data_IF_220723923928
#
_entry.id   IF_220723923928
#
_cell.length_a   1.000
_cell.length_b   1.000
_cell.length_c   1.000
_cell.angle_alpha   90.00
_cell.angle_beta   90.00
_cell.angle_gamma   90.00
#
_symmetry.space_group_name_H-M   'P 1'
#
loop_
_entity.id
_entity.type
_entity.pdbx_description
1 polymer ?
#
# COMPACT_ATOMS: atom_id res chain seq x y z
N UNK A 1 -31.37 -6.15 -14.65
CA UNK A 1 -29.92 -5.25 -15.60
C UNK A 1 -28.82 -4.23 -15.09
N UNK A 2 -29.55 -3.27 -14.37
CA UNK A 2 -29.19 -1.93 -13.70
C UNK A 2 -28.25 -2.80 -12.74
N UNK A 3 -28.63 -3.03 -11.65
CA UNK A 3 -27.94 -4.06 -10.33
C UNK A 3 -26.47 -4.46 -11.03
N UNK A 4 -26.11 -5.49 -12.11
CA UNK A 4 -25.10 -6.18 -12.36
C UNK A 4 -24.27 -5.48 -13.14
N UNK A 5 -24.96 -4.67 -13.77
CA UNK A 5 -24.13 -3.21 -14.78
C UNK A 5 -23.15 -2.53 -13.62
N UNK A 6 -23.53 -2.05 -12.42
CA UNK A 6 -23.64 -1.00 -11.35
C UNK A 6 -22.08 -2.31 -10.52
N UNK A 7 -22.65 -3.34 -9.99
CA UNK A 7 -21.32 -4.32 -9.50
C UNK A 7 -19.83 -4.61 -10.26
N UNK A 8 -20.50 -4.37 -11.84
CA UNK A 8 -18.95 -4.90 -12.14
C UNK A 8 -18.21 -3.10 -13.00
N UNK A 9 -19.34 -2.05 -12.40
CA UNK A 9 -17.88 -0.91 -12.80
C UNK A 9 -17.50 -0.24 -11.27
N UNK A 10 -17.87 -1.01 -10.22
CA UNK A 10 -17.54 -0.89 -9.32
C UNK A 10 -16.35 -1.79 -8.92
N UNK A 11 -16.15 -3.03 -9.18
CA UNK A 11 -14.86 -3.82 -9.22
C UNK A 11 -14.13 -3.79 -10.21
N UNK A 12 -14.61 -3.01 -11.49
CA UNK A 12 -13.83 -2.37 -12.38
C UNK A 12 -12.97 -0.94 -11.85
N UNK A 13 -13.66 -0.01 -11.15
CA UNK A 13 -13.02 1.39 -10.81
C UNK A 13 -12.14 0.56 -9.60
N UNK A 14 -12.48 -0.50 -8.40
CA UNK A 14 -11.52 -1.24 -7.76
C UNK A 14 -10.29 -1.48 -8.38
N UNK A 15 -10.07 -2.29 -8.83
CA UNK A 15 -8.72 -2.71 -9.86
C UNK A 15 -7.84 -1.52 -10.24
N UNK A 16 -8.65 -0.76 -10.55
CA UNK A 16 -8.07 0.71 -11.70
C UNK A 16 -7.21 1.42 -10.26
N UNK A 17 -8.25 2.00 -9.10
CA UNK A 17 -7.66 2.62 -7.62
C UNK A 17 -6.49 1.66 -7.24
N UNK A 18 -6.74 0.50 -6.83
CA UNK A 18 -5.18 -0.67 -6.81
C UNK A 18 -4.08 0.20 -7.48
N UNK A 19 -4.53 -0.29 -8.52
CA UNK A 19 -3.74 -0.77 -9.48
C UNK A 19 -2.36 0.27 -9.84
N UNK A 20 -3.29 1.47 -9.66
CA UNK A 20 -2.87 2.83 -9.71
C UNK A 20 -2.22 3.37 -8.61
N UNK A 21 -2.38 2.80 -6.95
CA UNK A 21 -1.51 3.22 -6.03
C UNK A 21 -0.33 2.46 -5.74
N UNK A 22 -0.53 0.93 -6.49
CA UNK A 22 0.96 0.36 -6.63
C UNK A 22 1.65 0.87 -7.87
N UNK A 23 1.26 1.40 -8.89
CA UNK A 23 1.81 2.24 -9.51
C UNK A 23 2.71 3.39 -9.05
N UNK A 24 1.95 4.17 -8.48
CA UNK A 24 2.27 5.44 -7.80
C UNK A 24 3.43 4.77 -6.82
N UNK A 25 3.31 3.87 -5.61
CA UNK A 25 4.35 2.92 -5.19
C UNK A 25 5.53 2.54 -5.66
N UNK A 26 5.46 2.19 -6.93
CA UNK A 26 6.70 1.26 -7.40
C UNK A 26 7.70 2.61 -8.28
N UNK A 27 7.17 3.95 -8.54
CA UNK A 27 7.69 4.78 -8.82
C UNK A 27 8.42 5.77 -7.72
N UNK A 28 7.86 5.98 -6.12
CA UNK A 28 8.20 6.48 -5.37
C UNK A 28 9.99 6.61 -5.26
N UNK A 29 10.62 5.33 -5.27
CA UNK A 29 11.97 5.46 -5.04
C UNK A 29 12.64 6.94 -5.55
N UNK A 30 12.40 7.22 -7.09
CA UNK A 30 12.78 8.22 -7.40
C UNK A 30 12.45 9.86 -6.64
N UNK A 31 11.26 9.51 -6.29
CA UNK A 31 11.30 11.01 -5.07
C UNK A 31 11.94 10.46 -3.95
N UNK A 32 11.93 9.63 -3.23
CA UNK A 32 12.82 9.64 -2.08
C UNK A 32 14.50 9.31 -2.65
N UNK A 33 14.86 9.37 -3.74
CA UNK A 33 16.29 10.13 -4.04
C UNK A 33 16.98 11.50 -3.93
N UNK A 34 15.62 12.37 -4.34
CA UNK A 34 15.78 13.53 -3.97
C UNK A 34 15.76 14.07 -2.79
N UNK A 35 15.40 13.34 -1.71
CA UNK A 35 15.40 13.61 -0.53
C UNK A 35 16.72 12.45 0.30
N UNK A 36 17.64 12.32 -0.04
CA UNK A 36 18.93 10.97 0.35
C UNK A 36 19.59 11.79 1.21
N UNK A 37 19.53 13.22 1.37
CA UNK A 37 20.56 13.80 1.85
C UNK A 37 19.71 14.08 3.43
N UNK A 38 18.16 14.02 3.22
CA UNK A 38 17.37 14.22 4.87
C UNK A 38 17.37 12.63 5.97
N UNK A 39 17.67 12.79 6.57
CA UNK A 39 17.83 11.60 7.82
C UNK A 39 15.99 10.66 7.83
N UNK A 40 16.04 9.27 7.45
CA UNK A 40 14.90 8.87 7.03
C UNK A 40 13.45 9.03 8.14
N UNK A 41 13.97 9.09 9.36
CA UNK A 41 13.30 9.09 10.59
C UNK A 41 12.11 10.18 10.05
N UNK A 42 13.53 11.74 9.51
CA UNK A 42 12.93 13.16 9.64
C UNK A 42 11.90 12.87 8.33
N UNK A 43 12.05 12.20 7.59
CA UNK A 43 11.31 11.89 6.02
C UNK A 43 10.03 11.45 6.40
N UNK A 44 9.87 10.47 7.24
CA UNK A 44 8.68 10.27 7.63
C UNK A 44 7.55 10.84 8.99
N UNK A 45 8.16 11.33 9.37
CA UNK A 45 7.58 12.62 10.27
C UNK A 45 7.06 13.71 9.55
N UNK A 46 7.76 13.89 8.58
CA UNK A 46 7.39 15.45 7.77
C UNK A 46 6.12 14.86 6.61
N UNK A 47 6.44 13.47 6.18
CA UNK A 47 5.11 12.82 5.64
C UNK A 47 3.49 12.42 6.25
N UNK A 48 4.12 12.18 7.48
CA UNK A 48 2.94 11.61 8.33
C UNK A 48 2.12 13.29 8.94
N UNK A 49 2.91 14.16 8.76
CA UNK A 49 2.21 15.55 9.53
C UNK A 49 1.68 16.21 8.38
N UNK A 50 2.64 15.93 7.11
CA UNK A 50 1.88 16.93 6.02
C UNK A 50 0.72 16.16 5.30
N UNK A 51 0.75 14.59 5.67
CA UNK A 51 -0.37 13.74 5.24
C UNK A 51 -1.94 14.20 5.85
N UNK A 52 -1.78 14.37 6.71
CA UNK A 52 -3.22 14.98 7.56
C UNK A 52 -3.51 16.48 6.78
N UNK A 53 -2.73 17.45 6.99
CA UNK A 53 -2.59 18.78 6.40
C UNK A 53 -3.43 18.39 4.66
N UNK A 54 -2.26 18.14 4.06
CA UNK A 54 -3.29 17.80 2.75
C UNK A 54 -4.60 16.81 2.40
N UNK A 55 -4.94 15.94 3.20
CA UNK A 55 -6.06 15.38 3.64
C UNK A 55 -7.14 16.17 4.44
N UNK A 56 -6.64 17.18 5.08
CA UNK A 56 -7.72 18.01 5.05
C UNK A 56 -8.12 18.75 3.99
N UNK A 57 -7.25 19.58 3.26
CA UNK A 57 -7.08 20.19 2.04
C UNK A 57 -8.36 19.34 1.33
N UNK A 58 -7.84 18.31 0.95
CA UNK A 58 -8.23 17.02 0.23
C UNK A 58 -9.63 16.90 0.22
N UNK A 59 -10.66 17.02 1.77
CA UNK A 59 -11.87 17.13 1.96
C UNK A 59 -12.93 18.09 2.06
N UNK A 60 -11.69 19.43 1.95
CA UNK A 60 -11.95 20.85 1.89
C UNK A 60 -12.78 20.92 0.70
N UNK A 61 -11.71 20.36 -0.49
CA UNK A 61 -12.04 20.59 -2.57
C UNK A 61 -13.37 19.74 -2.38
N UNK A 62 -13.38 18.20 -2.07
CA UNK A 62 -14.10 17.39 -2.33
C UNK A 62 -15.21 17.69 -1.42
N UNK A 63 -15.75 18.71 -0.31
CA UNK A 63 -16.98 19.42 -0.16
C UNK A 63 -17.31 17.68 0.87
N UNK A 64 -16.75 17.20 1.50
CA UNK A 64 -16.68 16.52 2.31
C UNK A 64 -15.98 16.53 3.74
N UNK A 65 -15.71 17.99 4.00
CA UNK A 65 -15.37 18.02 5.40
C UNK A 65 -16.52 18.48 6.81
N UNK A 66 -17.53 18.56 6.15
CA UNK A 66 -18.93 18.66 6.87
C UNK A 66 -19.42 16.64 7.59
N UNK A 67 -19.20 16.26 6.69
CA UNK A 67 -19.20 14.84 6.87
C UNK A 67 -18.28 13.96 8.12
N UNK A 68 -16.97 14.25 7.09
CA UNK A 68 -16.16 14.38 8.39
C UNK A 68 -16.32 14.89 10.08
N UNK A 69 -16.54 16.12 10.01
CA UNK A 69 -16.42 16.57 11.07
C UNK A 69 -18.23 16.17 12.31
N UNK A 70 -18.92 15.52 11.07
CA UNK A 70 -19.70 14.33 11.97
C UNK A 70 -19.57 13.25 12.28
N UNK A 71 -18.68 12.87 11.42
CA UNK A 71 -18.29 11.55 11.61
C UNK A 71 -17.16 11.96 13.12
N UNK A 72 -15.88 12.79 13.26
CA UNK A 72 -15.37 12.75 14.67
C UNK A 72 -16.96 13.04 16.06
N UNK A 73 -17.55 13.65 15.65
CA UNK A 73 -18.86 13.72 17.24
C UNK A 73 -19.32 12.63 16.93
N UNK A 74 -19.93 11.83 16.14
CA UNK A 74 -20.26 10.51 16.17
C UNK A 74 -19.30 9.50 16.75
N UNK A 75 -18.62 9.44 16.34
CA UNK A 75 -17.16 8.26 16.85
C UNK A 75 -17.27 8.13 18.05
N UNK A 76 -17.67 9.13 19.11
CA UNK A 76 -17.53 9.15 20.64
C UNK A 76 -18.54 8.70 21.05
N UNK A 77 -19.51 8.02 20.27
CA UNK A 77 -20.88 6.87 20.38
C UNK A 77 -20.27 5.66 19.83
N UNK A 78 -19.83 5.71 19.39
CA UNK A 78 -19.40 3.85 18.74
C UNK A 78 -18.12 3.37 18.89
N UNK A 79 -17.99 2.72 19.78
CA UNK A 79 -16.47 1.64 20.55
C UNK A 79 -15.81 0.84 19.28
N UNK A 80 -16.46 0.24 18.55
CA UNK A 80 -16.20 -0.42 17.85
C UNK A 80 -15.97 0.00 16.35
N UNK A 81 -15.96 1.08 16.22
CA UNK A 81 -15.53 2.09 15.16
C UNK A 81 -14.37 2.58 15.36
N UNK A 82 -14.70 2.98 16.22
CA UNK A 82 -12.97 3.43 16.66
C UNK A 82 -12.15 2.86 17.21
N UNK A 83 -12.36 1.55 17.60
CA UNK A 83 -11.25 0.40 17.54
C UNK A 83 -10.96 -0.40 16.33
N UNK A 84 -11.82 -0.21 14.96
CA UNK A 84 -11.24 -0.47 13.89
C UNK A 84 -10.05 0.42 13.45
N UNK A 85 -10.61 1.63 13.79
CA UNK A 85 -9.86 2.52 12.94
C UNK A 85 -8.57 2.92 13.55
N UNK A 86 -8.36 2.53 15.18
CA UNK A 86 -6.70 2.76 16.03
C UNK A 86 -6.45 1.38 15.50
N UNK A 87 -7.13 0.68 15.18
CA UNK A 87 -6.59 -0.82 15.15
C UNK A 87 -5.87 -0.50 13.27
N UNK A 88 -5.88 0.49 11.92
CA UNK A 88 -5.82 0.19 11.16
C UNK A 88 -4.21 1.34 11.18
N UNK A 89 -4.62 2.51 11.99
CA UNK A 89 -3.82 3.51 12.34
C UNK A 89 -2.61 3.00 13.23
N UNK A 90 -2.36 1.99 14.00
CA UNK A 90 -1.18 1.04 14.84
C UNK A 90 -0.78 -0.16 14.00
N UNK A 91 -1.69 -0.54 12.77
CA UNK A 91 -1.23 -1.28 11.76
C UNK A 91 0.15 -0.56 11.05
N UNK A 92 -0.59 0.83 10.33
CA UNK A 92 -0.03 1.54 9.32
C UNK A 92 1.12 1.96 10.04
N UNK A 93 1.00 2.60 11.37
CA UNK A 93 2.14 3.10 11.88
C UNK A 93 3.45 2.17 12.23
N UNK A 94 2.78 1.31 12.66
CA UNK A 94 3.92 -0.20 12.80
C UNK A 94 4.83 -0.58 11.24
N UNK A 95 3.88 -0.52 10.48
CA UNK A 95 4.37 -0.82 9.23
C UNK A 95 5.49 0.24 9.09
N UNK A 96 5.66 1.60 8.80
CA UNK A 96 6.17 2.59 8.86
C UNK A 96 7.46 2.53 9.58
N UNK A 97 7.18 2.63 10.61
CA UNK A 97 8.44 2.25 11.79
C UNK A 97 9.34 0.86 11.66
N UNK A 98 8.56 -0.22 11.57
CA UNK A 98 9.63 -1.27 10.70
C UNK A 98 10.24 -0.68 9.56
N UNK A 99 9.61 -0.59 8.34
CA UNK A 99 10.52 0.28 7.43
C UNK A 99 11.68 1.09 7.83
N UNK A 100 11.42 2.54 8.82
CA UNK A 100 13.07 3.20 9.11
C UNK A 100 13.51 2.29 10.17
N UNK A 101 13.04 1.82 10.85
CA UNK A 101 14.10 0.98 11.68
C UNK A 101 15.07 0.30 10.51
N UNK A 102 14.93 -0.55 9.92
CA UNK A 102 15.60 -1.10 8.65
C UNK A 102 15.94 -0.30 8.01
N UNK A 103 15.53 0.70 7.55
CA UNK A 103 16.54 1.30 6.48
C UNK A 103 17.67 1.84 7.44
N UNK A 104 16.98 2.80 8.71
CA UNK A 104 18.41 3.07 9.89
C UNK A 104 19.67 1.61 9.71
N UNK A 105 19.34 0.41 10.34
CA UNK A 105 20.14 -0.05 10.73
C UNK A 105 20.50 -1.09 9.72
N UNK A 106 20.31 -0.60 8.01
CA UNK A 106 21.21 -0.86 7.08
C UNK A 106 20.78 -2.29 6.64
N UNK A 107 19.07 -2.58 7.03
CA UNK A 107 18.90 -4.11 6.36
C UNK A 107 17.65 -3.33 5.09
N UNK A 108 17.87 -2.61 4.32
CA UNK A 108 17.40 -2.15 3.22
C UNK A 108 16.97 -3.67 2.80
N UNK A 109 17.37 -4.31 2.07
CA UNK A 109 17.31 -5.73 1.40
C UNK A 109 16.52 -6.53 2.11
N UNK A 110 16.08 -6.83 3.47
CA UNK A 110 15.34 -7.22 4.16
C UNK A 110 14.00 -6.49 3.69
N UNK A 111 14.08 -5.39 4.27
CA UNK A 111 13.02 -4.20 4.14
C UNK A 111 12.09 -4.83 2.61
N UNK A 112 12.69 -4.79 1.24
CA UNK A 112 12.61 -5.03 0.21
C UNK A 112 12.04 -6.39 -0.28
N UNK A 113 12.42 -7.04 0.51
CA UNK A 113 11.92 -8.77 0.48
C UNK A 113 10.25 -8.80 1.13
N UNK A 114 10.22 -7.63 1.89
CA UNK A 114 9.01 -7.35 2.92
C UNK A 114 7.74 -7.31 1.54
N UNK A 115 8.01 -6.44 0.72
CA UNK A 115 7.30 -5.80 -0.52
C UNK A 115 7.02 -7.32 -1.62
N UNK A 116 7.78 -8.01 -1.46
CA UNK A 116 7.37 -8.94 -2.47
C UNK A 116 6.98 -10.17 -1.84
N UNK A 117 6.58 -10.73 -0.18
CA UNK A 117 5.81 -10.99 0.20
C UNK A 117 4.85 -10.49 0.73
N UNK A 118 4.52 -9.27 0.69
CA UNK A 118 3.45 -8.43 1.50
C UNK A 118 1.93 -9.47 0.24
N UNK A 119 1.99 -9.19 -1.25
CA UNK A 119 1.36 -10.08 -1.94
C UNK A 119 0.67 -11.19 -1.85
N UNK A 120 1.71 -12.26 -1.10
CA UNK A 120 1.02 -13.19 -0.61
C UNK A 120 0.38 -13.53 0.40
N UNK A 121 1.05 -12.76 1.65
CA UNK A 121 0.03 -12.30 3.18
C UNK A 121 -1.33 -11.62 2.59
N UNK A 122 -1.47 -10.75 1.49
CA UNK A 122 -2.66 -10.54 1.51
C UNK A 122 -3.91 -11.28 0.74
N UNK A 123 -2.80 -12.36 -0.28
CA UNK A 123 -3.87 -13.17 -0.69
C UNK A 123 -4.33 -14.50 0.07
N UNK A 124 -3.38 -14.79 1.61
CA UNK A 124 -3.66 -15.30 2.51
C UNK A 124 -4.88 -14.97 3.56
N UNK A 125 -4.60 -13.75 3.75
CA UNK A 125 -5.72 -13.25 4.69
C UNK A 125 -6.87 -13.35 3.73
N UNK A 126 -7.14 -13.04 2.56
CA UNK A 126 -8.68 -12.49 1.99
C UNK A 126 -8.67 -14.04 1.88
N UNK A 127 -8.50 -15.66 1.43
CA UNK A 127 -8.93 -16.55 1.68
C UNK A 127 -8.97 -17.03 2.74
N UNK A 128 -8.47 -16.97 4.01
CA UNK A 128 -8.52 -17.64 4.97
C UNK A 128 -9.08 -16.87 5.98
N UNK A 129 -9.67 -15.77 6.23
CA UNK A 129 -9.76 -14.90 6.84
C UNK A 129 -11.36 -14.32 6.08
N UNK A 130 -11.09 -14.07 5.12
CA UNK A 130 -12.48 -13.30 3.99
C UNK A 130 -13.32 -14.74 3.64
N UNK A 131 -12.74 -15.82 3.43
CA UNK A 131 -12.91 -16.98 3.14
C UNK A 131 -13.35 -16.50 1.55
N UNK A 132 -12.31 -15.89 0.72
CA UNK A 132 -12.36 -15.91 -0.40
C UNK A 132 -12.30 -17.00 -1.30
N UNK A 133 -13.22 -17.33 -2.47
CA UNK A 133 -13.12 -18.44 -3.15
C UNK A 133 -12.13 -17.82 -4.28
N UNK A 134 -11.50 -18.72 -4.58
CA UNK A 134 -10.10 -19.02 -5.43
C UNK A 134 -10.20 -19.77 -6.98
N UNK A 135 -10.39 -19.40 -7.64
CA UNK A 135 -10.51 -20.16 -9.37
C UNK A 135 -9.45 -21.06 -9.27
N UNK A 136 -8.92 -22.51 -10.11
CA UNK A 136 -8.10 -23.60 -10.13
C UNK A 136 -6.73 -22.54 -10.15
N UNK A 137 -6.92 -21.68 -11.27
CA UNK A 137 -5.91 -21.00 -12.51
C UNK A 137 -4.99 -19.94 -11.07
N UNK A 138 -6.55 -19.48 -10.16
CA UNK A 138 -5.83 -18.80 -9.53
C UNK A 138 -4.59 -18.81 -8.47
N UNK A 139 -5.10 -20.15 -7.66
CA UNK A 139 -4.31 -20.56 -6.76
C UNK A 139 -2.87 -21.10 -7.26
N UNK A 140 -3.11 -22.23 -8.73
CA UNK A 140 -2.10 -21.94 -9.97
C UNK A 140 -1.13 -20.84 -9.71
N UNK A 141 -1.54 -19.81 -9.76
CA UNK A 141 -0.50 -18.51 -9.68
C UNK A 141 -0.18 -17.91 -8.61
N UNK A 142 -0.96 -17.94 -7.02
CA UNK A 142 -0.40 -17.63 -5.92
C UNK A 142 0.74 -19.17 -5.63
N UNK A 143 0.57 -20.19 -6.16
CA UNK A 143 1.99 -20.96 -5.89
C UNK A 143 2.65 -20.97 -6.78
N UNK A 144 3.12 -20.43 -7.77
CA UNK A 144 3.92 -19.81 -8.69
C UNK A 144 4.54 -18.63 -7.97
N UNK A 145 4.22 -17.57 -7.69
CA UNK A 145 4.19 -16.57 -6.92
C UNK A 145 5.49 -16.61 -5.49
N UNK A 146 4.45 -17.37 -5.01
CA UNK A 146 5.21 -17.66 -3.57
C UNK A 146 6.16 -18.67 -4.04
N UNK A 147 6.30 -19.73 -4.98
CA UNK A 147 7.74 -19.99 -5.45
C UNK A 147 8.93 -19.08 -5.31
N UNK A 148 8.37 -17.71 -6.51
CA UNK A 148 9.23 -16.95 -6.74
C UNK A 148 10.10 -16.19 -5.35
N UNK A 149 9.39 -15.81 -4.48
CA UNK A 149 9.38 -15.70 -3.17
C UNK A 149 10.26 -15.93 -2.43
N UNK A 150 9.75 -17.33 -2.29
CA UNK A 150 10.67 -18.57 -1.60
C UNK A 150 12.42 -18.63 -2.15
N UNK A 151 12.31 -18.34 -3.54
CA UNK A 151 13.58 -18.17 -4.12
C UNK A 151 13.95 -16.94 -3.94
N UNK A 152 14.28 -16.05 -4.08
CA UNK A 152 14.70 -14.59 -3.18
C UNK A 152 14.64 -14.83 -1.83
N UNK A 153 14.00 -15.51 -0.63
CA UNK A 153 14.05 -15.26 0.78
C UNK A 153 15.61 -16.85 0.97
N UNK A 154 15.59 -17.78 0.14
CA UNK A 154 16.26 -18.60 0.47
C UNK A 154 17.78 -18.12 0.41
N UNK A 155 17.55 -17.19 -1.51
CA UNK A 155 19.14 -16.40 -1.46
C UNK A 155 19.52 -15.33 -0.63
N UNK A 156 18.37 -14.81 0.63
CA UNK A 156 18.75 -13.97 1.85
C UNK A 156 20.05 -14.46 2.55
N UNK A 157 19.35 -15.94 2.43
CA UNK A 157 20.37 -16.78 3.83
C UNK A 157 20.44 -16.83 5.31
N UNK A 158 18.91 -16.19 5.33
CA UNK A 158 18.39 -15.77 7.04
C UNK A 158 17.13 -15.55 6.95
N UNK A 159 16.39 -16.30 8.45
CA UNK A 159 15.77 -15.87 8.06
C UNK A 159 14.54 -14.14 8.14
N UNK A 160 13.54 -13.64 7.36
CA UNK A 160 13.76 -12.14 7.37
C UNK A 160 12.45 -11.72 7.98
N UNK A 161 12.37 -11.59 9.57
CA UNK A 161 11.47 -11.57 10.51
C UNK A 161 11.38 -10.02 10.00
N UNK A 162 12.15 -9.26 9.28
CA UNK A 162 11.36 -7.28 9.00
C UNK A 162 10.66 -7.68 7.59
N UNK A 163 10.99 -8.15 6.49
CA UNK A 163 10.18 -8.80 6.09
C UNK A 163 8.76 -8.90 5.79
N UNK A 164 9.02 -10.01 6.86
CA UNK A 164 7.52 -10.98 7.69
C UNK A 164 6.60 -9.95 8.43
N UNK A 165 7.58 -9.09 8.85
CA UNK A 165 6.92 -7.85 9.97
C UNK A 165 6.02 -6.97 9.25
N UNK A 166 6.62 -6.60 7.96
CA UNK A 166 6.41 -5.65 6.79
C UNK A 166 5.36 -5.91 6.34
N UNK A 167 5.20 -7.32 5.87
CA UNK A 167 4.53 -8.12 4.78
C UNK A 167 3.03 -8.40 5.77
N UNK A 168 2.70 -8.67 6.93
CA UNK A 168 1.96 -9.20 7.75
C UNK A 168 0.65 -7.79 8.31
N UNK A 169 1.94 -6.49 8.56
CA UNK A 169 1.35 -5.28 9.15
C UNK A 169 1.05 -4.48 8.10
N UNK A 170 1.10 -4.84 7.08
CA UNK A 170 0.38 -3.97 5.34
C UNK A 170 -0.69 -4.89 5.08
N UNK A 171 -0.30 -6.74 5.25
CA UNK A 171 -1.59 -7.32 4.94
C UNK A 171 -2.74 -7.18 6.02
N UNK A 172 -2.51 -6.99 7.14
CA UNK A 172 -3.41 -6.92 8.11
C UNK A 172 -4.04 -5.59 7.93
N UNK A 173 -3.55 -4.29 7.48
CA UNK A 173 -3.84 -3.04 7.51
C UNK A 173 -5.03 -3.01 6.28
N UNK A 174 -4.28 -3.53 5.08
CA UNK A 174 -5.58 -4.04 4.23
C UNK A 174 -6.64 -4.58 4.17
N UNK A 175 -6.51 -5.79 5.15
CA UNK A 175 -7.90 -6.14 5.89
C UNK A 175 -9.07 -5.69 6.20
N UNK A 176 -8.07 -4.65 7.52
CA UNK A 176 -9.02 -3.70 8.51
C UNK A 176 -9.58 -2.60 7.07
N UNK A 177 -8.57 -2.30 5.89
CA UNK A 177 -9.52 -1.37 4.91
C UNK A 177 -10.66 -1.69 4.22
N UNK A 178 -10.54 -2.80 4.49
CA UNK A 178 -11.23 -3.80 3.59
C UNK A 178 -12.68 -4.15 4.64
N UNK A 179 -12.55 -4.45 5.87
CA UNK A 179 -13.55 -4.84 6.41
C UNK A 179 -14.22 -3.11 7.29
N UNK A 180 -13.44 -1.86 7.42
CA UNK A 180 -13.67 -1.07 7.82
C UNK A 180 -15.07 -0.27 6.96
N UNK A 181 -16.13 -0.14 7.43
CA UNK A 181 -17.52 0.26 6.63
C UNK A 181 -17.24 1.99 6.74
N UNK A 182 -16.14 3.17 6.44
CA UNK A 182 -16.20 3.93 6.18
C UNK A 182 -15.66 4.45 5.01
N UNK A 183 -15.93 5.43 4.48
CA UNK A 183 -15.63 6.14 3.30
C UNK A 183 -14.18 6.67 3.34
N UNK A 184 -13.47 6.16 2.10
CA UNK A 184 -11.84 5.44 2.30
C UNK A 184 -11.32 7.26 2.80
N UNK A 185 -11.76 8.10 2.01
CA UNK A 185 -10.96 9.65 2.38
C UNK A 185 -11.60 10.03 4.00
N UNK A 186 -12.80 9.89 4.54
CA UNK A 186 -12.99 10.08 6.03
C UNK A 186 -11.62 9.42 6.63
N UNK A 187 -11.70 7.71 6.51
CA UNK A 187 -11.01 7.06 7.17
C UNK A 187 -9.52 7.06 7.09
N UNK A 188 -9.04 7.63 5.94
CA UNK A 188 -7.49 7.78 5.72
C UNK A 188 -7.21 9.23 6.94
N UNK A 189 -8.04 10.37 6.36
CA UNK A 189 -7.89 11.32 6.83
C UNK A 189 -7.87 11.64 8.89
N UNK A 190 -8.93 10.01 9.15
CA UNK A 190 -8.92 10.06 11.06
C UNK A 190 -7.27 9.27 11.16
N UNK A 191 -7.24 8.47 10.15
CA UNK A 191 -6.18 7.60 10.28
C UNK A 191 -4.85 8.74 10.70
N UNK A 192 -4.58 9.29 9.69
CA UNK A 192 -3.56 10.95 9.58
C UNK A 192 -3.74 11.81 10.87
N UNK A 193 -4.96 12.15 11.02
CA UNK A 193 -5.01 12.85 12.00
C UNK A 193 -4.65 12.29 13.58
N UNK A 194 -4.85 10.85 13.29
CA UNK A 194 -4.30 10.13 15.20
C UNK A 194 -2.84 10.08 15.16
N UNK A 195 -2.08 9.92 13.93
CA UNK A 195 -0.50 9.23 13.90
C UNK A 195 -0.03 11.09 13.58
N UNK A 196 -0.51 12.40 13.20
CA UNK A 196 -0.24 13.57 13.34
C UNK A 196 0.11 14.00 14.58
N UNK A 197 -0.13 13.96 15.29
CA UNK A 197 0.59 14.35 16.82
C UNK A 197 1.67 13.79 16.92
N UNK A 198 2.00 12.41 16.99
CA UNK A 198 2.89 11.65 17.39
C UNK A 198 4.40 12.37 16.26
N UNK A 199 3.90 12.14 15.07
CA UNK A 199 4.86 12.97 14.16
C UNK A 199 5.63 14.50 14.55
N UNK A 200 4.45 15.29 14.69
CA UNK A 200 4.80 16.84 15.50
C UNK A 200 5.60 16.59 16.75
N UNK A 201 5.21 16.00 17.06
CA UNK A 201 6.41 15.69 18.48
C UNK A 201 7.45 15.36 18.29
N UNK A 202 7.58 14.45 17.37
CA UNK A 202 9.03 14.11 17.07
C UNK A 202 10.16 15.35 16.07
N UNK A 203 9.02 16.34 15.05
CA UNK A 203 9.73 17.04 14.37
C UNK A 203 10.11 18.40 15.63
N UNK A 204 9.55 18.72 17.04
CA UNK A 204 9.65 19.46 17.76
C UNK A 204 10.67 18.90 18.61
N UNK A 205 11.15 17.70 18.65
CA UNK A 205 12.05 16.86 19.10
C UNK A 205 13.47 17.43 18.22
N UNK A 206 13.56 16.87 17.16
CA UNK A 206 14.30 17.21 16.23
C UNK A 206 14.61 19.05 15.84
N UNK A 207 13.41 19.80 16.05
CA UNK A 207 14.28 20.88 16.17
C UNK A 207 14.66 21.42 17.37
N UNK A 208 14.46 20.99 18.30
CA UNK A 208 14.85 21.13 19.60
C UNK A 208 16.60 20.52 20.06
N UNK A 209 16.83 20.06 19.08
CA UNK A 209 18.20 19.42 19.03
C UNK A 209 19.20 20.00 17.98
N UNK A 210 18.48 21.15 16.96
CA UNK A 210 19.05 21.47 15.75
C UNK A 210 19.42 20.07 14.98
N UNK A 211 18.90 19.22 14.77
CA UNK A 211 19.05 18.35 14.35
C UNK A 211 17.95 18.55 12.82
N UNK A 212 16.47 19.24 12.97
CA UNK A 212 15.99 19.21 11.44
C UNK A 212 16.13 20.21 10.73
N UNK A 213 16.24 18.97 9.60
CA UNK A 213 16.47 19.56 7.87
C UNK A 213 15.22 20.61 7.37
N UNK A 214 13.99 20.37 7.45
CA UNK A 214 12.91 20.95 7.63
C UNK A 214 13.15 22.60 8.03
N UNK A 215 12.78 23.65 6.84
CA UNK A 215 13.19 25.39 7.11
C UNK A 215 14.89 25.60 7.64
N UNK A 216 15.53 24.28 7.39
CA UNK A 216 17.26 24.86 7.79
C UNK A 216 17.72 24.48 6.84
N UNK A 217 17.73 24.09 5.50
CA UNK A 217 18.88 23.39 4.39
C UNK A 217 18.35 24.29 3.17
N UNK A 218 17.18 24.17 2.64
CA UNK A 218 16.99 24.75 1.16
C UNK A 218 15.36 24.87 0.98
N UNK A 219 14.97 25.74 0.14
CA UNK A 219 13.29 25.84 -0.02
C UNK A 219 12.94 24.66 -0.96
N UNK A 220 13.77 24.39 -1.65
CA UNK A 220 13.84 22.72 -2.51
C UNK A 220 13.09 21.73 -1.91
N UNK A 221 14.37 21.67 -0.78
CA UNK A 221 13.86 20.34 0.46
C UNK A 221 12.80 20.55 0.97
N UNK A 222 12.25 21.74 1.24
CA UNK A 222 10.96 21.95 2.05
C UNK A 222 9.86 21.84 1.59
N UNK A 223 9.56 21.95 0.02
CA UNK A 223 9.04 21.84 -0.64
C UNK A 223 8.79 20.43 -1.06
N UNK A 224 9.34 19.56 -1.17
CA UNK A 224 9.99 18.50 -1.10
C UNK A 224 9.13 17.58 0.13
N UNK A 225 9.77 17.87 0.90
CA UNK A 225 9.13 17.11 2.87
C UNK A 225 7.41 17.74 2.62
N UNK A 226 7.55 18.52 2.69
CA UNK A 226 5.51 19.37 2.68
C UNK A 226 4.84 17.91 1.42
N UNK A 227 5.46 18.19 -0.24
CA UNK A 227 5.21 17.57 -0.94
C UNK A 227 4.82 15.81 -0.58
N UNK A 228 6.08 15.44 0.49
CA UNK A 228 5.83 14.19 0.84
C UNK A 228 4.84 13.77 1.35
N UNK A 229 3.81 14.75 1.69
CA UNK A 229 2.45 14.01 2.47
C UNK A 229 1.60 13.49 1.57
N UNK A 230 1.09 14.59 0.28
CA UNK A 230 0.11 14.35 -0.83
C UNK A 230 1.11 13.36 -1.29
N UNK A 231 2.26 12.82 -1.52
CA UNK A 231 3.11 11.71 -2.00
C UNK A 231 3.08 10.35 -1.53
N UNK A 232 2.45 10.62 -0.10
CA UNK A 232 1.85 9.23 0.40
C UNK A 232 0.69 9.05 0.62
N UNK A 233 -0.43 10.20 1.04
CA UNK A 233 -1.41 10.31 1.08
C UNK A 233 -2.45 9.24 0.06
N UNK A 234 -1.70 10.47 -1.43
CA UNK A 234 -2.56 9.58 -1.96
C UNK A 234 -2.66 8.59 -2.51
N UNK A 235 -1.11 7.53 -2.64
CA UNK A 235 -1.50 5.93 -3.00
C UNK A 235 -2.43 5.22 -1.75
N UNK A 236 -2.12 5.56 -0.60
CA UNK A 236 -2.91 5.06 0.23
C UNK A 236 -4.36 5.43 -0.06
N UNK A 237 -4.99 6.46 -0.24
CA UNK A 237 -6.25 6.49 -0.52
C UNK A 237 -6.96 5.90 -1.35
N UNK A 238 -5.98 5.61 -2.98
CA UNK A 238 -6.60 4.79 -4.32
C UNK A 238 -6.09 3.50 -3.49
N UNK A 239 -5.41 3.33 -2.51
CA UNK A 239 -4.98 1.71 -1.91
C UNK A 239 -6.42 1.34 -1.26
N UNK A 240 -7.11 2.34 -0.33
CA UNK A 240 -8.08 2.02 0.23
C UNK A 240 -9.54 2.13 -0.31
N UNK A 241 -9.56 3.02 -1.10
CA UNK A 241 -10.67 2.86 -2.12
C UNK A 241 -10.41 1.81 -2.65
N UNK A 242 -9.52 0.93 -3.52
CA UNK A 242 -9.56 0.00 -4.08
C UNK A 242 -9.74 -1.39 -3.30
N UNK A 243 -9.16 -1.29 -1.97
CA UNK A 243 -9.11 -2.72 -1.13
C UNK A 243 -10.75 -3.16 -1.48
N UNK A 244 -11.23 -1.73 -0.71
CA UNK A 244 -13.10 -2.01 -0.40
C UNK A 244 -13.78 -2.70 -1.70
N UNK A 245 -13.40 -2.37 -3.02
CA UNK A 245 -14.11 -2.91 -4.06
C UNK A 245 -13.96 -4.11 -4.02
N UNK A 246 -12.88 -4.90 -4.34
CA UNK A 246 -12.30 -6.11 -4.74
C UNK A 246 -11.99 -7.23 -3.57
N UNK A 247 -11.45 -8.21 -4.33
CA UNK A 247 -11.18 -9.34 -3.65
C UNK A 247 -9.46 -9.12 -2.67
N UNK A 248 -9.47 -9.21 -1.55
CA UNK A 248 -8.49 -9.52 -0.96
C UNK A 248 -7.19 -9.93 -1.74
N UNK A 249 -6.96 -11.14 -2.15
CA UNK A 249 -6.50 -11.70 -3.37
C UNK A 249 -6.24 -10.80 -4.31
N UNK A 250 -7.33 -10.41 -4.69
CA UNK A 250 -7.11 -9.35 -6.27
C UNK A 250 -5.83 -8.27 -5.55
N UNK A 251 -6.03 -7.83 -4.17
CA UNK A 251 -5.26 -6.96 -4.28
C UNK A 251 -3.96 -7.23 -4.36
N UNK A 252 -3.46 -8.56 -3.71
CA UNK A 252 -2.77 -9.29 -3.59
C UNK A 252 -1.56 -9.22 -4.61
N UNK A 253 -2.51 -9.84 -5.93
CA UNK A 253 -1.68 -10.23 -7.29
C UNK A 253 -1.27 -8.78 -7.82
N UNK A 254 -2.13 -7.39 -7.49
CA UNK A 254 -2.47 -6.45 -7.87
C UNK A 254 -1.15 -5.78 -7.18
N UNK A 255 -0.42 -6.30 -6.06
CA UNK A 255 0.66 -5.62 -5.36
C UNK A 255 2.10 -5.68 -6.23
N UNK A 256 2.38 -6.67 -6.77
CA UNK A 256 3.09 -7.36 -7.50
C UNK A 256 3.77 -6.20 -8.55
N UNK A 257 3.11 -5.32 -8.86
CA UNK A 257 3.07 -4.10 -10.23
C UNK A 257 4.21 -3.36 -9.54
N UNK A 258 4.59 -2.50 -7.93
CA UNK A 258 4.72 -2.01 -6.95
C UNK A 258 6.52 -2.44 -7.29
N UNK A 259 6.63 -3.61 -6.79
CA UNK A 259 8.42 -4.43 -6.85
C UNK A 259 8.65 -5.03 -8.21
N UNK A 260 7.70 -4.34 -9.34
CA UNK A 260 8.05 -5.05 -10.82
C UNK A 260 8.66 -3.78 -11.32
N UNK A 261 8.01 -2.61 -11.17
CA UNK A 261 8.45 -1.19 -11.33
C UNK A 261 9.55 -0.95 -10.61
N UNK A 262 9.90 -1.23 -9.25
CA UNK A 262 11.00 -0.74 -8.48
C UNK A 262 12.16 -1.39 -8.93
N UNK A 263 12.22 -2.90 -9.54
CA UNK A 263 13.09 -3.50 -9.85
C UNK A 263 13.81 -2.72 -11.40
N UNK A 264 12.11 -2.56 -11.85
CA UNK A 264 12.61 -1.46 -13.44
C UNK A 264 13.68 -0.55 -13.25
N UNK A 265 13.13 0.11 -12.36
CA UNK A 265 14.23 1.21 -11.81
C UNK A 265 15.56 0.84 -11.12
N UNK A 266 15.64 0.33 -10.82
CA UNK A 266 16.90 -0.54 -9.90
C UNK A 266 17.85 -0.76 -11.05
N UNK A 267 17.41 -1.51 -11.80
CA UNK A 267 18.11 -2.16 -12.85
C UNK A 267 18.32 -1.32 -14.51
N UNK A 268 17.18 -0.74 -14.92
CA UNK A 268 17.55 0.47 -16.09
C UNK A 268 18.02 1.39 -15.55
N UNK A 269 17.61 2.16 -14.30
CA UNK A 269 17.58 3.47 -14.24
C UNK A 269 19.09 3.99 -13.06
N UNK A 270 18.88 2.81 -12.49
CA UNK A 270 20.15 2.94 -10.98
C UNK A 270 21.00 2.79 -11.48
N UNK A 271 20.72 1.21 -12.36
CA UNK A 271 22.22 0.57 -12.71
C UNK A 271 22.56 -0.63 -11.65
N UNK A 272 21.26 -1.22 -10.95
CA UNK A 272 21.44 -2.25 -9.60
C UNK A 272 21.58 -3.62 -10.25
N UNK A 273 22.53 -4.45 -10.19
CA UNK A 273 22.97 -6.00 -10.38
C UNK A 273 21.37 -7.10 -10.42
N UNK A 274 21.49 -7.30 -11.63
CA UNK A 274 20.36 -8.04 -12.15
C UNK A 274 21.19 -9.47 -11.88
N UNK A 275 20.52 -10.19 -10.82
CA UNK A 275 21.32 -11.70 -10.62
C UNK A 275 20.61 -12.56 -10.98
N UNK A 276 20.83 -13.78 -11.20
CA UNK A 276 20.24 -15.13 -11.57
C UNK A 276 19.14 -15.10 -11.12
N UNK A 277 19.47 -15.04 -9.47
CA UNK A 277 18.38 -15.65 -8.64
C UNK A 277 17.22 -14.48 -8.98
N UNK A 278 17.17 -12.92 -9.56
CA UNK A 278 16.06 -12.48 -9.80
C UNK A 278 15.54 -13.10 -10.54
N UNK A 279 16.20 -12.93 -11.60
CA UNK A 279 15.94 -13.68 -12.74
C UNK A 279 15.01 -14.99 -12.86
N UNK A 280 15.17 -15.88 -12.05
CA UNK A 280 14.34 -16.86 -11.60
C UNK A 280 13.46 -16.75 -10.91
N UNK A 281 13.21 -15.81 -10.12
CA UNK A 281 12.40 -15.70 -8.58
C UNK A 281 11.44 -14.88 -9.46
N UNK A 282 11.76 -13.56 -10.93
CA UNK A 282 10.96 -13.04 -11.22
C UNK A 282 10.11 -13.68 -13.16
N UNK A 283 10.67 -14.66 -13.20
CA UNK A 283 10.07 -15.61 -14.18
C UNK A 283 8.58 -16.40 -13.46
N UNK A 284 9.46 -16.63 -12.41
CA UNK A 284 7.85 -17.40 -11.88
C UNK A 284 6.68 -16.22 -11.19
N UNK A 285 7.21 -15.07 -10.86
CA UNK A 285 5.90 -13.87 -10.20
C UNK A 285 5.60 -13.65 -11.71
N UNK A 286 6.39 -13.06 -12.77
CA UNK A 286 5.79 -12.72 -13.98
C UNK A 286 4.52 -13.74 -15.13
N UNK A 287 5.25 -15.37 -14.31
CA UNK A 287 4.01 -16.21 -15.19
C UNK A 287 2.47 -16.58 -14.56
N UNK A 288 2.84 -16.46 -12.90
CA UNK A 288 1.79 -16.24 -12.16
C UNK A 288 1.30 -15.03 -12.28
N UNK A 289 1.43 -13.48 -12.57
CA UNK A 289 0.73 -12.57 -13.25
C UNK A 289 -0.16 -12.72 -14.18
N UNK A 290 0.93 -13.49 -15.30
CA UNK A 290 0.47 -13.83 -16.50
C UNK A 290 -0.89 -14.86 -16.55
N UNK A 291 -0.63 -15.77 -15.91
CA UNK A 291 -1.87 -16.83 -15.40
C UNK A 291 -2.93 -15.88 -15.12
N UNK A 292 -2.72 -15.49 -13.86
CA UNK A 292 -4.18 -15.00 -13.32
C UNK A 292 -4.67 -13.66 -14.41
N UNK A 293 -4.06 -12.40 -15.02
CA UNK A 293 -4.47 -11.76 -15.72
C UNK A 293 -5.72 -12.28 -16.89
N UNK A 294 -4.89 -13.51 -17.34
CA UNK A 294 -5.41 -13.89 -18.16
C UNK A 294 -6.67 -15.16 -18.19
N UNK A 295 -6.39 -15.68 -17.21
CA UNK A 295 -7.88 -16.23 -16.62
C UNK A 295 -9.26 -15.60 -16.21
N UNK A 296 -8.56 -14.23 -16.08
CA UNK A 296 -9.11 -12.91 -15.22
C UNK A 296 -10.18 -12.58 -16.58
N UNK A 297 -9.89 -12.33 -18.13
CA UNK A 297 -10.06 -12.11 -18.80
C UNK A 297 -10.89 -13.00 -19.78
N UNK A 298 -10.64 -14.15 -19.72
CA UNK A 298 -11.54 -15.44 -20.33
C UNK A 298 -12.49 -15.04 -18.92
N UNK A 299 -12.62 -15.35 -17.87
CA UNK A 299 -13.70 -15.32 -17.33
C UNK A 299 -15.31 -14.52 -17.48
N UNK A 300 -14.30 -13.02 -17.36
CA UNK A 300 -15.06 -11.96 -18.16
C UNK A 300 -16.11 -12.25 -19.43
N UNK A 301 -15.17 -12.34 -20.05
CA UNK A 301 -15.56 -12.69 -21.31
C UNK A 301 -16.41 -13.69 -21.58
N UNK A 302 -16.44 -14.86 -20.81
CA UNK A 302 -17.50 -15.91 -21.13
C UNK A 302 -18.71 -15.55 -20.23
N UNK A 303 -18.65 -14.44 -19.31
CA UNK A 303 -19.81 -14.50 -18.24
C UNK A 303 -20.68 -13.35 -19.67
N UNK A 304 -20.02 -12.25 -19.94
CA UNK A 304 -20.28 -11.23 -21.33
C UNK A 304 -21.05 -12.15 -21.88
N UNK A 305 -20.80 -13.25 -22.94
CA UNK A 305 -21.41 -13.93 -24.04
C UNK A 305 -22.38 -14.63 -23.51
N UNK A 306 -22.72 -15.05 -22.29
CA UNK A 306 -22.99 -15.93 -21.43
C UNK A 306 -24.81 -14.80 -21.44
N UNK A 307 -24.64 -13.09 -21.03
CA UNK A 307 -25.94 -12.58 -20.78
C UNK A 307 -26.39 -12.27 -21.86
N UNK A 308 -25.59 -11.93 -22.81
CA UNK A 308 -26.00 -11.60 -24.30
C UNK A 308 -26.68 -13.16 -25.30
N UNK A 309 -26.64 -13.59 -24.62
CA UNK A 309 -27.29 -14.77 -25.03
C UNK A 309 -28.65 -15.32 -24.46
N UNK A 310 -29.08 -14.66 -23.06
CA UNK A 310 -30.14 -14.74 -22.49
C UNK A 310 -30.96 -13.19 -22.65
N UNK A 311 -30.66 -12.17 -23.61
CA UNK A 311 -31.33 -11.26 -23.35
C UNK A 311 -31.87 -10.95 -25.02
#
# INVERSE_FOLDING_TARGET
MKGVAGIRTEEQSGIIYTAFSYFLWGILPIYWKWLDHVPADEILANRIFWSFWFMIVFLIVIKKFPEFWKMIKGMMQTKKKLAALATASLLVSLNWFIYIWAVNTDQMVEASLGYYINPLVSVLLGVFILREKMTKAQVISFILAAVGVLVLTASYGRFPWIAVGLAVSFGLYGLAKKLIKVDSDIGLTLETMTTAPFALIYLIYLSSQGNISLFHLSAGTDWLLIAGGAVTAVPLLYFAKGAQRIPLYMVGFLQYIAPTLTLILGVFFYGEPFTQTHLVAFAFIWSALTIFSVSRMKRVKRRTKAQEKCA
#
